data_IF_330731695061
#
_entry.id   IF_330731695061
#
_cell.length_a   1.000
_cell.length_b   1.000
_cell.length_c   1.000
_cell.angle_alpha   90.00
_cell.angle_beta   90.00
_cell.angle_gamma   90.00
#
_symmetry.space_group_name_H-M   'P 1'
#
loop_
_entity.id
_entity.type
_entity.pdbx_description
1 polymer ?
#
# COMPACT_ATOMS: atom_id res chain seq x y z
N UNK A 1 27.34 4.55 -5.74
CA UNK A 1 26.52 3.86 -4.16
C UNK A 1 26.04 4.88 -3.66
N UNK A 2 24.67 4.77 -2.69
CA UNK A 2 24.18 6.07 -2.09
C UNK A 2 24.75 6.09 -0.11
N UNK A 3 24.64 7.29 0.12
CA UNK A 3 25.12 7.81 1.22
C UNK A 3 24.61 7.12 2.12
N UNK A 4 23.26 7.03 1.82
CA UNK A 4 22.24 6.66 2.72
C UNK A 4 22.51 4.93 3.25
N UNK A 5 22.97 3.91 2.43
CA UNK A 5 23.10 2.78 2.64
C UNK A 5 24.28 2.43 3.34
N UNK A 6 25.66 3.53 3.40
CA UNK A 6 26.52 3.29 4.07
C UNK A 6 26.46 3.54 5.67
N UNK A 7 25.86 4.69 6.03
CA UNK A 7 25.42 5.43 6.87
C UNK A 7 23.58 4.05 7.77
N UNK A 8 23.65 3.72 7.05
CA UNK A 8 21.86 2.75 7.58
C UNK A 8 22.66 1.48 8.56
N UNK A 9 24.05 1.06 8.54
CA UNK A 9 24.66 0.01 9.06
C UNK A 9 23.66 -1.41 8.32
N UNK A 10 23.20 -1.37 7.51
CA UNK A 10 22.64 -2.41 6.88
C UNK A 10 24.10 -3.17 6.27
N UNK A 11 23.84 -4.70 6.63
CA UNK A 11 24.63 -5.04 5.43
C UNK A 11 24.93 -5.50 4.12
N UNK A 12 25.61 -4.51 3.34
CA UNK A 12 25.29 -5.02 1.41
C UNK A 12 25.29 -6.38 1.36
N UNK A 13 24.37 -7.44 0.19
CA UNK A 13 23.60 -5.83 -0.59
C UNK A 13 22.59 -6.13 -0.17
N UNK A 14 22.03 -6.46 1.16
CA UNK A 14 20.83 -6.13 1.71
C UNK A 14 19.80 -4.60 1.28
N UNK A 15 18.78 -4.85 0.82
CA UNK A 15 17.96 -3.41 0.53
C UNK A 15 17.96 -2.67 1.97
N UNK A 16 17.64 -1.40 1.50
CA UNK A 16 17.43 -0.59 2.69
C UNK A 16 15.66 -0.64 2.87
N UNK A 17 14.71 -0.81 2.06
CA UNK A 17 13.47 -0.93 1.73
C UNK A 17 12.96 -2.02 1.46
N UNK A 18 12.50 -2.68 1.89
CA UNK A 18 11.72 -4.00 1.04
C UNK A 18 10.45 -4.10 0.99
N UNK A 19 9.92 -2.75 1.52
CA UNK A 19 8.39 -2.68 0.72
C UNK A 19 7.96 -1.39 0.75
N UNK A 20 6.81 -0.51 -0.28
CA UNK A 20 6.58 0.05 -0.79
C UNK A 20 5.39 0.96 -0.86
N UNK A 21 5.12 1.88 0.15
CA UNK A 21 3.17 2.08 -0.10
C UNK A 21 3.32 3.26 -0.84
N UNK A 22 2.69 3.27 -1.56
CA UNK A 22 2.01 4.44 -2.68
C UNK A 22 0.73 4.73 -2.28
N UNK A 23 0.38 5.67 -2.25
CA UNK A 23 -0.70 6.83 -2.25
C UNK A 23 -0.93 7.72 -3.66
N UNK A 24 -2.16 6.93 -4.06
CA UNK A 24 -2.34 7.75 -5.55
C UNK A 24 -4.15 8.19 -5.39
N UNK A 25 -3.64 9.72 -5.00
CA UNK A 25 -5.09 10.57 -4.98
C UNK A 25 -5.40 10.74 -6.72
N UNK A 26 -6.38 9.77 -6.97
CA UNK A 26 -7.30 9.99 -8.73
C UNK A 26 -8.06 11.29 -8.45
N UNK A 27 -7.84 12.29 -8.51
CA UNK A 27 -8.99 12.98 -8.53
C UNK A 27 -9.81 12.55 -10.11
N UNK A 28 -10.99 12.62 -10.34
CA UNK A 28 -11.93 12.42 -11.19
C UNK A 28 -10.58 12.64 -12.79
N UNK A 29 -10.45 12.01 -13.33
CA UNK A 29 -9.04 12.03 -14.23
C UNK A 29 -10.37 12.62 -15.36
N UNK A 30 -10.28 13.56 -15.52
CA UNK A 30 -10.45 14.40 -16.92
C UNK A 30 -9.35 14.04 -18.19
N UNK A 31 -9.76 13.34 -18.88
CA UNK A 31 -8.57 12.92 -19.82
C UNK A 31 -7.69 11.73 -19.29
N UNK A 32 -7.92 10.99 -19.28
CA UNK A 32 -6.83 9.50 -19.41
C UNK A 32 -7.32 8.83 -20.85
N UNK A 33 -8.48 8.82 -21.31
CA UNK A 33 -8.91 8.11 -22.53
C UNK A 33 -8.89 8.88 -23.80
N UNK A 34 -7.89 9.97 -23.97
CA UNK A 34 -7.65 10.74 -25.32
C UNK A 34 -6.34 10.96 -25.46
N UNK A 35 -5.94 10.64 -24.78
CA UNK A 35 -4.38 9.92 -25.23
C UNK A 35 -3.74 9.36 -25.89
N UNK A 36 -4.59 8.52 -26.45
CA UNK A 36 -4.29 7.16 -27.10
C UNK A 36 -5.10 6.40 -28.02
N UNK A 37 -5.50 7.44 -29.27
CA UNK A 37 -6.19 6.82 -29.97
C UNK A 37 -5.39 5.89 -31.12
N UNK A 38 -6.18 4.82 -30.94
CA UNK A 38 -5.56 3.48 -31.88
C UNK A 38 -4.57 2.55 -30.91
N UNK A 39 -4.68 3.03 -29.94
CA UNK A 39 -3.58 2.13 -29.03
C UNK A 39 -4.25 1.50 -27.75
N UNK A 40 -4.92 0.20 -28.16
CA UNK A 40 -5.42 -0.72 -27.22
C UNK A 40 -4.35 -1.33 -25.98
N UNK A 41 -4.66 -1.01 -24.93
CA UNK A 41 -3.75 -1.42 -23.27
C UNK A 41 -4.30 -3.00 -23.27
N UNK A 42 -3.52 -4.27 -24.01
CA UNK A 42 -3.89 -5.32 -23.10
C UNK A 42 -3.43 -5.59 -22.27
N UNK A 43 -2.58 -4.76 -21.63
CA UNK A 43 -2.09 -5.02 -20.26
C UNK A 43 -0.97 -4.16 -19.85
N UNK A 44 -1.09 -3.44 -18.91
CA UNK A 44 -0.29 -2.11 -18.11
C UNK A 44 0.30 -3.77 -16.33
N UNK A 45 1.64 -4.01 -16.51
CA UNK A 45 2.08 -4.55 -15.15
C UNK A 45 3.33 -3.88 -14.75
N UNK A 46 3.36 -2.88 -13.78
CA UNK A 46 4.08 -2.50 -12.88
C UNK A 46 4.53 -3.41 -12.26
N UNK A 47 5.91 -3.28 -12.45
CA UNK A 47 6.73 -4.63 -12.04
C UNK A 47 7.65 -3.85 -11.53
N UNK A 48 7.38 -3.70 -9.58
CA UNK A 48 8.54 -3.48 -8.20
C UNK A 48 10.02 -4.14 -8.40
N UNK A 49 10.48 -3.58 -7.81
CA UNK A 49 11.64 -4.69 -7.07
C UNK A 49 11.57 -4.83 -5.78
N UNK A 50 10.61 -4.18 -5.17
CA UNK A 50 10.09 -4.73 -3.68
C UNK A 50 9.64 -5.70 -3.66
N UNK A 51 9.90 -6.57 -2.54
CA UNK A 51 9.14 -7.73 -2.29
C UNK A 51 7.59 -7.55 -1.55
N UNK A 52 7.37 -6.18 -1.50
CA UNK A 52 5.63 -5.95 -1.44
C UNK A 52 5.80 -4.74 -1.79
N UNK A 53 4.67 -4.27 -2.77
CA UNK A 53 4.39 -3.23 -2.50
C UNK A 53 3.06 -2.90 -2.51
N UNK A 54 2.08 -2.16 -1.63
CA UNK A 54 0.85 -1.86 -1.73
C UNK A 54 0.53 -0.41 -2.08
N UNK A 55 -0.69 -0.08 -2.66
CA UNK A 55 -0.63 0.99 -3.64
C UNK A 55 -2.34 1.48 -2.79
N UNK A 56 -2.73 2.45 -2.42
CA UNK A 56 -3.66 2.59 -1.87
C UNK A 56 -4.28 3.84 -3.00
N UNK A 57 -5.66 3.76 -3.74
CA UNK A 57 -5.73 4.81 -4.31
C UNK A 57 -6.87 5.32 -3.92
N UNK A 58 -7.05 6.23 -4.06
CA UNK A 58 -8.09 7.38 -3.19
C UNK A 58 -9.09 7.87 -4.77
N UNK A 59 -10.29 7.43 -4.91
CA UNK A 59 -10.98 7.39 -5.77
C UNK A 59 -12.31 8.61 -5.38
N UNK A 60 -12.05 9.40 -4.23
CA UNK A 60 -12.49 10.37 -3.53
C UNK A 60 -13.94 9.97 -2.91
N UNK A 61 -14.80 8.87 -3.38
CA UNK A 61 -15.71 8.69 -2.32
C UNK A 61 -15.68 7.04 -2.01
N UNK A 62 -14.55 6.17 -2.33
CA UNK A 62 -13.99 5.03 -1.78
C UNK A 62 -12.34 4.78 -2.13
N UNK A 63 -11.38 3.93 -1.60
CA UNK A 63 -10.51 3.97 -1.65
C UNK A 63 -9.98 2.46 -2.11
N UNK A 64 -9.47 2.38 -3.13
CA UNK A 64 -8.51 1.14 -3.79
C UNK A 64 -8.17 0.49 -3.17
N UNK A 65 -6.91 -0.98 -3.01
CA UNK A 65 -6.16 -1.36 -2.14
C UNK A 65 -5.77 -2.60 -3.40
N UNK A 66 -4.19 -2.39 -3.59
CA UNK A 66 -3.75 -3.29 -4.55
C UNK A 66 -2.20 -3.62 -4.03
N UNK A 67 -2.17 -4.85 -3.48
CA UNK A 67 -1.35 -5.43 -3.04
C UNK A 67 -0.42 -6.31 -4.07
N UNK A 68 1.08 -6.06 -4.55
CA UNK A 68 1.85 -6.69 -5.57
C UNK A 68 3.15 -7.15 -4.01
N UNK A 69 3.09 -8.78 -4.64
CA UNK A 69 3.62 -9.28 -3.06
C UNK A 69 4.80 -10.36 -4.34
N UNK A 70 5.77 -10.04 -3.24
CA UNK A 70 6.57 -11.50 -3.69
C UNK A 70 6.00 -13.29 -3.24
N UNK A 71 6.19 -14.06 -4.15
CA UNK A 71 5.90 -15.67 -3.44
C UNK A 71 6.33 -15.23 -1.93
N UNK A 72 5.19 -16.21 -1.62
CA UNK A 72 5.14 -16.98 0.09
C UNK A 72 4.32 -15.83 0.63
N UNK A 73 3.53 -14.36 0.37
CA UNK A 73 3.42 -13.55 1.01
C UNK A 73 1.54 -13.47 0.01
N UNK A 74 1.05 -13.82 0.91
CA UNK A 74 -0.57 -13.53 0.24
C UNK A 74 -0.98 -11.84 0.14
N UNK A 75 -1.11 -11.74 -1.09
CA UNK A 75 -1.49 -10.01 -1.40
C UNK A 75 -2.95 -9.72 -0.62
N UNK A 76 -3.79 -10.52 -0.58
CA UNK A 76 -5.23 -10.86 0.15
C UNK A 76 -4.96 -10.22 1.36
N UNK A 77 -4.60 -10.96 2.09
CA UNK A 77 -4.32 -10.75 3.80
C UNK A 77 -3.75 -9.20 3.88
N UNK A 78 -2.69 -9.27 3.28
CA UNK A 78 -1.75 -7.81 2.62
C UNK A 78 -3.18 -6.42 2.80
N UNK A 79 -3.94 -6.40 1.98
CA UNK A 79 -4.73 -6.25 1.61
C UNK A 79 -5.75 -5.52 2.55
N UNK A 80 -6.47 -6.84 3.59
CA UNK A 80 -7.25 -6.78 4.77
C UNK A 80 -7.16 -6.50 5.91
N UNK A 81 -5.25 -6.34 6.28
CA UNK A 81 -4.72 -6.24 6.87
C UNK A 81 -4.80 -4.35 7.45
N UNK A 82 -4.34 -3.74 5.58
CA UNK A 82 -4.25 -2.32 6.12
C UNK A 82 -5.67 -1.47 5.95
N UNK A 83 -6.79 -2.51 4.96
CA UNK A 83 -8.24 -2.00 5.61
C UNK A 83 -8.88 -2.28 6.83
N UNK A 84 -8.77 -3.28 7.28
CA UNK A 84 -8.83 -3.11 8.67
C UNK A 84 -7.93 -2.01 9.97
N UNK A 85 -6.47 -1.81 9.48
CA UNK A 85 -5.77 -0.86 10.43
C UNK A 85 -6.55 0.58 9.90
N UNK A 86 -7.10 0.65 8.79
CA UNK A 86 -7.69 2.20 8.45
C UNK A 86 -8.94 1.97 9.20
N UNK A 87 -9.77 1.50 9.13
CA UNK A 87 -11.12 0.88 9.81
C UNK A 87 -10.66 1.64 11.53
N UNK A 88 -9.61 0.91 12.12
CA UNK A 88 -9.49 0.99 13.61
C UNK A 88 -8.95 2.23 14.00
N UNK A 89 -8.27 2.76 13.01
CA UNK A 89 -7.60 4.24 12.97
C UNK A 89 -8.91 5.19 12.99
N UNK A 90 -9.22 5.35 12.23
CA UNK A 90 -10.52 5.99 11.78
C UNK A 90 -11.66 6.19 13.53
N UNK A 91 -12.01 4.72 13.84
CA UNK A 91 -12.81 4.33 14.69
C UNK A 91 -12.09 5.03 16.02
N UNK A 92 -10.79 4.54 16.39
CA UNK A 92 -9.85 5.36 17.47
C UNK A 92 -9.94 6.70 17.46
N UNK A 93 -10.21 7.59 15.95
CA UNK A 93 -9.93 8.75 16.10
C UNK A 93 -11.08 10.14 16.22
N UNK A 94 -12.29 9.11 15.95
CA UNK A 94 -13.68 9.26 16.45
C UNK A 94 -13.81 9.03 17.80
N UNK A 95 -13.72 8.25 18.67
CA UNK A 95 -13.93 7.61 19.50
C UNK A 95 -12.61 8.34 20.87
N UNK A 96 -12.03 7.99 20.62
CA UNK A 96 -10.47 8.23 21.36
C UNK A 96 -9.50 8.84 20.78
N UNK A 97 -9.60 9.63 20.80
CA UNK A 97 -7.97 10.72 19.53
C UNK A 97 -7.36 10.66 20.86
N UNK A 98 -7.60 10.27 22.00
CA UNK A 98 -5.94 10.13 22.32
C UNK A 98 -5.22 8.98 22.85
N UNK A 99 -6.05 8.18 22.32
CA UNK A 99 -5.62 6.27 21.85
C UNK A 99 -4.28 6.71 21.27
N UNK A 100 -3.18 5.83 22.11
CA UNK A 100 -1.91 5.56 21.24
C UNK A 100 -1.65 4.41 20.36
N UNK A 101 -0.91 4.83 18.89
CA UNK A 101 -0.73 3.86 18.15
C UNK A 101 -0.77 2.55 18.31
N UNK A 102 -0.35 1.87 19.12
CA UNK A 102 0.42 0.52 19.59
C UNK A 102 -0.73 -0.14 20.15
N UNK A 103 -1.85 0.52 20.39
CA UNK A 103 -3.25 0.11 21.06
C UNK A 103 -3.96 0.07 19.86
N UNK A 104 -3.91 0.65 18.57
CA UNK A 104 -4.76 -0.19 17.81
C UNK A 104 -4.86 -1.59 17.44
N UNK A 105 -5.78 -1.75 17.27
CA UNK A 105 -6.28 -3.17 16.34
C UNK A 105 -6.20 -3.46 15.09
N UNK A 106 -4.37 -4.42 14.72
CA UNK A 106 -4.47 -4.51 13.11
C UNK A 106 -5.09 -5.75 12.88
N UNK A 107 -5.26 -6.64 13.59
CA UNK A 107 -5.50 -7.95 12.88
C UNK A 107 -7.06 -8.13 12.56
N UNK A 108 -6.76 -8.81 11.10
CA UNK A 108 -8.44 -8.60 10.40
C UNK A 108 -9.28 -9.89 11.06
N UNK A 109 -10.44 -9.41 11.23
CA UNK A 109 -11.43 -10.79 12.15
C UNK A 109 -11.03 -12.44 11.92
N UNK A 110 -10.85 -12.21 10.26
CA UNK A 110 -10.35 -13.80 9.49
C UNK A 110 -9.18 -13.99 10.02
N UNK A 111 -8.10 -13.71 11.07
CA UNK A 111 -7.58 -14.17 12.14
C UNK A 111 -7.43 -14.50 13.28
N UNK A 112 -8.54 -13.74 13.81
CA UNK A 112 -8.50 -13.77 15.27
C UNK A 112 -9.10 -15.24 15.98
N UNK A 113 -9.02 -16.00 15.29
CA UNK A 113 -9.52 -17.74 15.44
C UNK A 113 -8.82 -17.87 17.17
#
# INVERSE_FOLDING_TARGET
>A
MALAQRCSGVKAPTPLFNALLNYRHSAPAQASGETWQGIEVLQAQERSNYPLVLSVDDLGEAFGLTAQTAAGIDPQSICAYMQWTMESVVDALEQTPQMSVDQLDIVPASERA
#
